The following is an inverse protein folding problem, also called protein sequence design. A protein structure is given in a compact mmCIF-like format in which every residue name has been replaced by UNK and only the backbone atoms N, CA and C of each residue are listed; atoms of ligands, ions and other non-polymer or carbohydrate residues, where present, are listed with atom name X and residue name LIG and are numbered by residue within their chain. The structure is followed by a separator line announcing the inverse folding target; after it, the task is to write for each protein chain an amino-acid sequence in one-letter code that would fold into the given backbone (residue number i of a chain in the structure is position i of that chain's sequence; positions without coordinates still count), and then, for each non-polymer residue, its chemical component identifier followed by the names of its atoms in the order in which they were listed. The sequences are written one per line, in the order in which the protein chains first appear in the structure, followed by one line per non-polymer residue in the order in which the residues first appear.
data_IF_198885469830
#
_entry.id   IF_198885469830
#
_cell.length_a   1.000
_cell.length_b   1.000
_cell.length_c   1.000
_cell.angle_alpha   90.00
_cell.angle_beta   90.00
_cell.angle_gamma   90.00
#
_symmetry.space_group_name_H-M   'P 1'
#
loop_
_entity.id
_entity.type
_entity.pdbx_description
1 polymer ?
#
# COMPACT_ATOMS: atom_id res chain seq x y z
N UNK A 1 -17.17 -20.66 -19.88
CA UNK A 1 -17.14 -21.51 -18.49
C UNK A 1 -17.13 -21.34 -17.26
N UNK A 2 -17.78 -20.63 -16.39
CA UNK A 2 -17.60 -20.07 -15.45
C UNK A 2 -16.51 -19.73 -14.70
N UNK A 3 -16.63 -18.35 -14.40
CA UNK A 3 -16.20 -17.25 -13.17
C UNK A 3 -17.07 -16.20 -12.59
N UNK A 4 -18.06 -16.46 -12.52
CA UNK A 4 -19.35 -15.87 -12.11
C UNK A 4 -19.95 -15.95 -10.78
N UNK A 5 -19.46 -16.78 -10.16
CA UNK A 5 -20.41 -17.55 -8.60
C UNK A 5 -19.21 -17.16 -7.86
N UNK A 6 -17.46 -16.87 -7.76
CA UNK A 6 -16.74 -16.66 -6.93
C UNK A 6 -17.02 -15.39 -5.98
N UNK A 7 -17.41 -14.39 -6.58
CA UNK A 7 -17.73 -12.95 -6.39
C UNK A 7 -17.92 -12.35 -5.31
N UNK A 8 -19.26 -12.73 -5.29
CA UNK A 8 -19.93 -12.94 -3.98
C UNK A 8 -19.33 -13.85 -2.57
N UNK A 9 -18.72 -14.32 -2.79
CA UNK A 9 -18.20 -14.96 -1.48
C UNK A 9 -17.29 -14.16 -0.89
N UNK A 10 -16.23 -13.52 -2.02
CA UNK A 10 -14.71 -13.34 -1.84
C UNK A 10 -15.39 -11.86 -1.37
N UNK A 11 -15.95 -10.98 -1.84
CA UNK A 11 -16.34 -9.76 -1.41
C UNK A 11 -17.02 -9.47 0.40
N UNK A 12 -17.70 -10.46 0.54
CA UNK A 12 -18.43 -11.03 2.10
C UNK A 12 -16.89 -10.77 3.06
N UNK A 13 -15.95 -11.88 2.35
CA UNK A 13 -15.02 -12.20 3.16
C UNK A 13 -14.59 -11.09 3.70
N UNK A 14 -14.34 -10.20 2.89
CA UNK A 14 -13.29 -9.16 2.85
C UNK A 14 -14.02 -7.89 3.38
N UNK A 15 -15.32 -7.81 3.29
CA UNK A 15 -15.96 -6.67 4.34
C UNK A 15 -15.79 -7.24 5.74
N UNK A 16 -15.92 -8.59 5.80
CA UNK A 16 -16.20 -9.12 7.12
C UNK A 16 -14.63 -9.01 7.94
N UNK A 17 -13.58 -9.51 7.29
CA UNK A 17 -12.38 -8.73 7.61
C UNK A 17 -11.98 -7.24 7.92
N UNK A 18 -12.22 -6.62 6.86
CA UNK A 18 -11.90 -5.33 7.30
C UNK A 18 -12.99 -4.56 8.86
N UNK A 19 -14.57 -5.27 8.90
CA UNK A 19 -15.01 -4.88 9.60
C UNK A 19 -14.22 -5.40 11.08
N UNK A 20 -14.12 -6.66 11.02
CA UNK A 20 -12.92 -7.13 12.35
C UNK A 20 -12.08 -6.42 12.63
N UNK A 21 -11.12 -5.40 11.39
CA UNK A 21 -10.07 -4.72 11.86
C UNK A 21 -10.08 -2.98 12.49
N UNK A 22 -11.74 -3.04 11.94
CA UNK A 22 -11.81 -1.85 12.15
C UNK A 22 -12.25 -1.78 13.99
N UNK A 23 -12.96 -3.04 14.18
CA UNK A 23 -13.97 -3.53 15.72
C UNK A 23 -12.63 -3.64 16.53
N UNK A 24 -11.38 -4.44 16.07
CA UNK A 24 -10.12 -4.32 16.82
C UNK A 24 -9.39 -3.13 17.22
N UNK A 25 -9.11 -2.18 15.97
CA UNK A 25 -8.74 -1.06 15.99
C UNK A 25 -9.80 0.03 17.22
N UNK A 26 -10.78 -0.28 17.08
CA UNK A 26 -11.83 0.73 18.27
C UNK A 26 -11.90 -0.11 19.54
N UNK A 27 -12.09 -0.80 20.22
CA UNK A 27 -12.09 -1.56 20.87
C UNK A 27 -11.17 -1.93 21.96
N UNK A 28 -10.11 -1.76 21.62
CA UNK A 28 -8.82 -2.63 22.03
C UNK A 28 -8.17 -1.39 22.31
N UNK A 29 -8.15 -0.63 23.45
CA UNK A 29 -7.77 0.61 24.32
C UNK A 29 -6.49 0.53 24.68
N UNK A 30 -6.19 -0.81 25.27
CA UNK A 30 -4.90 -1.01 26.72
C UNK A 30 -3.69 -0.61 25.25
N UNK A 31 -3.28 0.48 26.56
CA UNK A 31 -1.68 0.69 25.80
C UNK A 31 -0.58 -0.59 26.08
N UNK A 32 -1.06 -1.59 27.00
CA UNK A 32 -0.26 -2.83 26.69
C UNK A 32 -0.50 -3.69 25.18
N UNK A 33 -1.19 -3.46 24.59
CA UNK A 33 -0.98 -3.84 23.25
C UNK A 33 -0.47 -3.18 21.99
N UNK A 34 0.70 -2.98 21.94
CA UNK A 34 1.60 -2.17 20.56
C UNK A 34 0.14 -2.79 19.01
N UNK A 35 0.20 -3.83 18.74
CA UNK A 35 -0.73 -4.08 17.92
C UNK A 35 -2.23 -3.21 17.90
N UNK A 36 -3.12 -2.98 18.59
CA UNK A 36 -3.91 -1.90 18.24
C UNK A 36 -3.72 -0.73 17.75
N UNK A 37 -2.49 0.15 18.46
CA UNK A 37 -2.25 1.12 18.03
C UNK A 37 -1.56 1.20 16.95
N UNK A 38 -0.54 0.08 16.08
CA UNK A 38 -0.46 0.22 14.89
C UNK A 38 -1.10 -0.55 13.78
N UNK A 39 -2.40 -1.28 14.26
CA UNK A 39 -3.61 -1.63 13.57
C UNK A 39 -3.82 -0.48 13.22
N UNK A 40 -3.92 1.12 14.05
CA UNK A 40 -5.50 2.16 13.96
C UNK A 40 -4.03 2.85 12.82
N UNK A 41 -2.84 3.41 13.36
CA UNK A 41 -1.83 4.01 12.67
C UNK A 41 -1.41 3.90 11.34
N UNK A 42 -1.26 2.48 10.75
CA UNK A 42 -0.55 1.67 9.80
C UNK A 42 -1.39 0.62 9.02
N UNK A 43 -2.48 -0.14 9.44
CA UNK A 43 -2.78 -1.14 9.20
C UNK A 43 -4.65 -1.14 8.63
N UNK A 44 -5.06 -0.10 9.15
CA UNK A 44 -6.38 0.49 8.10
C UNK A 44 -6.07 1.22 7.18
N UNK A 45 -4.68 1.87 7.47
CA UNK A 45 -4.66 2.85 5.87
C UNK A 45 -4.25 2.20 4.85
N UNK A 46 -3.33 1.12 5.23
CA UNK A 46 -2.90 -0.19 4.64
C UNK A 46 -4.00 -0.15 3.82
N UNK A 47 -4.99 -1.38 4.82
CA UNK A 47 -6.11 -2.01 4.15
C UNK A 47 -6.42 -1.11 2.97
N UNK A 48 -6.71 0.02 3.61
CA UNK A 48 -7.56 1.18 2.51
C UNK A 48 -6.77 1.14 1.63
N UNK A 49 -5.75 1.74 1.38
CA UNK A 49 -4.67 1.52 -0.33
C UNK A 49 -4.79 0.50 -0.82
N UNK A 50 -4.80 -0.59 -0.26
CA UNK A 50 -4.73 -1.90 -0.87
C UNK A 50 -5.80 -1.97 -1.61
N UNK A 51 -6.92 -1.87 -0.89
CA UNK A 51 -8.45 -2.14 -1.57
C UNK A 51 -8.29 -0.93 -2.89
N UNK A 52 -7.73 0.38 -2.13
CA UNK A 52 -8.31 1.73 -3.76
C UNK A 52 -6.70 1.07 -4.61
N UNK A 53 -6.15 0.26 -4.61
CA UNK A 53 -5.44 0.07 -5.67
C UNK A 53 -5.84 -1.29 -6.75
N UNK A 54 -6.53 -2.05 -5.91
CA UNK A 54 -7.08 -3.54 -6.68
C UNK A 54 -8.23 -2.57 -7.25
N UNK A 55 -9.03 -1.58 -7.16
CA UNK A 55 -10.06 -1.34 -8.25
C UNK A 55 -8.83 -0.10 -8.96
N UNK A 56 -8.00 0.12 -9.24
CA UNK A 56 -7.06 0.86 -9.94
C UNK A 56 -7.11 2.65 -9.41
N UNK A 57 -7.82 2.98 -8.28
CA UNK A 57 -7.88 4.08 -7.80
C UNK A 57 -6.04 4.90 -7.38
N UNK A 58 -5.57 4.77 -8.07
CA UNK A 58 -3.83 4.90 -7.45
C UNK A 58 -3.85 5.84 -7.03
N UNK A 59 -4.80 7.40 -6.94
CA UNK A 59 -4.26 8.86 -6.24
C UNK A 59 -4.82 8.00 -5.14
N UNK A 60 -5.78 7.69 -4.50
CA UNK A 60 -5.93 7.12 -3.03
C UNK A 60 -5.62 6.28 -2.95
N UNK A 61 -5.56 5.48 -3.34
CA UNK A 61 -3.85 4.16 -2.55
C UNK A 61 -2.81 5.12 -2.26
N UNK A 62 -2.15 5.64 -3.51
CA UNK A 62 -0.75 6.57 -2.72
C UNK A 62 -1.15 7.69 -1.18
N UNK A 63 -2.14 8.45 -1.61
CA UNK A 63 -2.63 9.31 -0.68
C UNK A 63 -2.53 8.36 0.64
N UNK A 64 -3.28 7.22 0.91
CA UNK A 64 -3.52 6.51 2.03
C UNK A 64 -1.92 5.98 2.68
N UNK A 65 -1.14 5.50 1.37
CA UNK A 65 0.13 5.05 1.97
C UNK A 65 1.40 5.76 2.45
N UNK A 66 1.21 7.46 1.48
CA UNK A 66 2.47 8.15 1.62
C UNK A 66 2.66 9.06 3.07
N UNK A 67 1.33 8.90 4.03
CA UNK A 67 1.84 9.13 5.11
C UNK A 67 2.28 8.43 6.10
N UNK A 68 1.82 6.58 5.91
CA UNK A 68 2.95 5.78 6.62
C UNK A 68 3.68 5.57 6.42
N UNK A 69 4.61 5.34 5.02
CA UNK A 69 5.39 4.88 4.43
C UNK A 69 6.92 4.59 5.41
N UNK A 70 6.99 5.36 5.98
CA UNK A 70 8.79 5.16 7.27
C UNK A 70 7.85 4.02 8.39
N UNK A 71 6.62 4.22 8.96
CA UNK A 71 6.17 2.94 9.73
C UNK A 71 5.64 1.98 8.99
N UNK A 72 5.61 1.49 7.88
CA UNK A 72 5.16 0.22 7.44
C UNK A 72 6.12 -1.03 8.39
N UNK A 73 7.09 -0.35 8.87
CA UNK A 73 7.72 -1.85 9.33
C UNK A 73 7.32 -2.17 10.95
N UNK A 74 6.30 -1.56 11.51
CA UNK A 74 5.90 -1.73 12.68
C UNK A 74 4.95 -2.53 12.74
N UNK A 75 4.65 -3.50 11.70
CA UNK A 75 3.62 -4.01 11.40
C UNK A 75 4.25 -5.30 11.52
N UNK A 76 5.60 -5.81 11.52
CA UNK A 76 6.68 -6.66 11.76
C UNK A 76 6.64 -7.30 10.11
N UNK A 77 6.65 -8.55 9.88
CA UNK A 77 6.58 -9.56 8.81
C UNK A 77 8.27 -9.37 8.44
N UNK A 78 8.21 -10.19 6.86
CA UNK A 78 9.87 -9.97 6.40
C UNK A 78 10.14 -8.59 5.59
N UNK A 79 11.52 -8.85 5.38
CA UNK A 79 12.10 -7.71 4.18
C UNK A 79 11.72 -7.61 3.43
N UNK A 80 11.13 -9.07 3.06
CA UNK A 80 10.62 -8.77 1.21
C UNK A 80 9.30 -8.84 1.36
N UNK A 81 8.60 -9.21 2.38
CA UNK A 81 6.91 -9.04 2.63
C UNK A 81 6.84 -6.91 2.49
N UNK A 82 7.69 -6.52 3.23
CA UNK A 82 7.60 -5.13 3.15
C UNK A 82 7.94 -4.59 2.01
N UNK A 83 8.81 -4.68 1.28
CA UNK A 83 8.77 -4.56 0.06
C UNK A 83 8.09 -4.42 -0.75
N UNK A 84 7.02 -5.15 -0.66
CA UNK A 84 5.83 -5.27 -2.06
C UNK A 84 5.15 -3.92 -1.73
N UNK A 85 5.03 -3.91 -0.29
CA UNK A 85 4.44 -1.92 -0.09
C UNK A 85 4.66 -1.05 -0.73
N UNK A 86 6.45 -1.01 -0.64
CA UNK A 86 7.15 -0.14 -1.07
C UNK A 86 6.75 0.05 -2.56
N UNK A 87 7.00 -1.02 -3.35
CA UNK A 87 7.03 -1.36 -4.88
C UNK A 87 5.15 -0.72 -4.87
N UNK A 88 4.33 -1.26 -4.33
CA UNK A 88 2.71 -0.76 -4.41
C UNK A 88 2.64 0.71 -4.43
N UNK A 89 3.16 1.10 -3.83
CA UNK A 89 3.51 2.61 -3.83
C UNK A 89 3.94 3.48 -4.50
N UNK A 90 5.03 3.02 -5.14
CA UNK A 90 5.68 3.88 -6.41
C UNK A 90 4.91 3.09 -7.65
N UNK A 91 4.40 2.14 -7.78
CA UNK A 91 3.89 1.94 -8.91
C UNK A 91 2.12 2.87 -8.62
N UNK A 92 1.88 3.25 -7.67
CA UNK A 92 0.77 4.04 -7.39
C UNK A 92 0.88 5.31 -7.62
N UNK A 93 2.26 5.87 -7.46
CA UNK A 93 2.49 7.20 -7.37
C UNK A 93 2.54 7.36 -8.78
N UNK A 94 3.81 6.28 -9.84
CA UNK A 94 3.56 6.18 -11.17
C UNK A 94 2.48 6.43 -12.22
N UNK A 95 1.53 5.95 -11.22
CA UNK A 95 0.15 5.51 -12.10
C UNK A 95 -1.13 7.02 -11.66
N UNK A 96 -0.72 8.04 -11.09
CA UNK A 96 -1.69 8.38 -10.54
C UNK A 96 -2.13 9.66 -11.29
N UNK A 97 -2.48 10.41 -11.26
CA UNK A 97 -3.59 11.44 -12.14
C UNK A 97 -3.27 12.56 -11.22
N UNK A 98 -3.33 12.88 -10.03
CA UNK A 98 -3.44 13.89 -9.29
C UNK A 98 -1.34 14.03 -9.61
N UNK A 99 -1.18 15.57 -9.90
CA UNK A 99 0.01 15.47 -9.82
C UNK A 99 1.37 15.96 -8.82
N UNK A 100 1.04 16.02 -8.10
CA UNK A 100 1.89 15.84 -6.57
C UNK A 100 1.71 14.84 -6.23
N UNK A 101 0.98 14.06 -6.26
CA UNK A 101 1.34 12.69 -6.35
C UNK A 101 2.36 11.84 -6.92
N UNK A 102 1.83 12.15 -8.17
CA UNK A 102 2.88 11.29 -9.25
C UNK A 102 3.62 11.71 -9.10
N UNK A 103 4.24 13.17 -8.72
CA UNK A 103 5.83 13.86 -8.35
C UNK A 103 6.56 13.25 -7.53
N UNK A 104 5.56 12.26 -6.02
CA UNK A 104 5.88 12.06 -5.39
C UNK A 104 6.85 10.42 -5.52
N UNK A 105 6.80 10.01 -7.01
CA UNK A 105 7.25 8.99 -7.54
C UNK A 105 9.06 8.53 -7.57
N UNK A 106 9.64 9.38 -7.66
CA UNK A 106 11.06 9.88 -7.75
C UNK A 106 11.02 9.72 -6.32
N UNK A 107 10.83 10.47 -5.13
CA UNK A 107 11.51 10.93 -3.57
C UNK A 107 10.95 9.02 -3.36
N UNK A 108 9.80 8.13 -3.32
CA UNK A 108 9.61 6.90 -2.95
C UNK A 108 10.70 5.80 -3.58
N UNK A 109 10.72 6.25 -4.63
CA UNK A 109 11.84 5.19 -5.54
C UNK A 109 13.01 5.39 -5.14
N UNK A 110 14.12 6.41 -4.64
CA UNK A 110 15.10 7.12 -4.19
C UNK A 110 15.07 6.02 -2.83
N UNK A 111 13.66 6.54 -2.18
CA UNK A 111 14.17 6.07 -0.92
C UNK A 111 14.08 4.77 -0.55
N UNK A 112 13.24 3.72 -1.67
CA UNK A 112 13.83 2.38 -1.74
C UNK A 112 15.00 1.72 -2.15
N UNK A 113 15.57 2.90 -3.31
CA UNK A 113 17.31 2.59 -3.58
C UNK A 113 18.06 2.50 -2.49
N UNK A 114 18.01 2.88 -1.28
CA UNK A 114 18.66 3.50 -0.49
C UNK A 114 18.66 2.04 0.45
N UNK A 115 17.75 1.85 0.57
CA UNK A 115 17.66 0.44 1.40
C UNK A 115 18.09 -0.93 0.40
N UNK A 116 17.67 -1.43 -1.07
CA UNK A 116 17.44 -2.03 -1.92
C UNK A 116 18.33 -1.20 -3.24
N UNK A 117 20.07 -1.27 -2.77
CA UNK A 117 21.14 -0.91 -4.00
C UNK A 117 20.79 -1.43 -4.86
N UNK A 118 21.07 -1.15 -6.28
CA UNK A 118 21.28 -2.16 -7.68
C UNK A 118 19.70 -3.37 -7.65
N UNK A 119 18.68 -2.64 -6.90
CA UNK A 119 17.87 -3.86 -7.50
C UNK A 119 17.13 -2.85 -9.45
N UNK A 120 16.67 -4.44 -9.56
CA UNK A 120 16.53 -4.54 -10.48
C UNK A 120 14.85 -4.13 -11.09
N UNK A 121 13.85 -4.80 -9.66
CA UNK A 121 12.90 -4.10 -9.39
C UNK A 121 13.05 -2.75 -9.71
N UNK A 122 13.63 -1.40 -8.92
CA UNK A 122 13.75 -0.55 -9.25
C UNK A 122 14.16 0.34 -10.43
N UNK A 123 14.95 -0.46 -11.14
CA UNK A 123 15.72 -0.12 -12.58
C UNK A 123 14.25 -0.46 -13.53
N UNK A 124 13.34 -1.12 -13.19
CA UNK A 124 12.45 -1.82 -14.11
C UNK A 124 11.13 -0.51 -13.61
N UNK A 125 10.91 -0.53 -12.75
CA UNK A 125 9.96 0.71 -12.09
C UNK A 125 10.01 2.07 -12.72
N UNK A 126 11.45 2.70 -12.77
CA UNK A 126 12.27 3.73 -13.62
C UNK A 126 12.03 3.98 -14.79
N UNK A 127 11.78 2.53 -15.78
CA UNK A 127 12.24 2.31 -16.70
C UNK A 127 10.47 2.80 -16.87
N UNK A 128 9.72 2.39 -16.71
CA UNK A 128 8.15 2.14 -17.20
C UNK A 128 7.75 3.69 -16.26
N UNK A 129 8.10 4.22 -16.04
CA UNK A 129 7.57 5.92 -15.58
C UNK A 129 7.78 6.62 -16.31
N UNK A 130 9.18 6.79 -17.32
CA UNK A 130 9.72 7.27 -18.46
C UNK A 130 9.23 6.69 -19.89
N UNK A 131 8.58 5.80 -19.69
CA UNK A 131 7.70 5.41 -20.65
C UNK A 131 6.26 5.55 -20.59
N UNK A 132 5.69 6.20 -19.42
CA UNK A 132 4.17 6.32 -19.71
C UNK A 132 4.65 8.47 -19.60
N UNK A 133 5.42 8.75 -19.26
CA UNK A 133 5.38 10.25 -18.70
C UNK A 133 7.03 10.46 -19.66
N UNK A 134 6.78 10.32 -20.97
CA UNK A 134 7.76 10.92 -22.00
C UNK A 134 7.96 12.36 -21.37
N UNK A 135 9.59 13.05 -21.47
CA UNK A 135 9.75 14.70 -20.96
C UNK A 135 9.15 15.23 -22.53
#
# INVERSE_FOLDING_TARGET
MVLREAGAGFEKQEERMHQTLLDFARNVTSDEYDQARICRQVGIPMYDAIAHYSKGEYDDCARAMLPIRDKIYTIGGSNAQRDVFSQTLIHACMKANDKEINESFQKVLDERNAMKKKSKISERLAYRYRQLHPI
#
